data_IF_186617427974
#
_entry.id   IF_186617427974
#
_cell.length_a   1.000
_cell.length_b   1.000
_cell.length_c   1.000
_cell.angle_alpha   90.00
_cell.angle_beta   90.00
_cell.angle_gamma   90.00
#
_symmetry.space_group_name_H-M   'P 1'
#
loop_
_entity.id
_entity.type
_entity.pdbx_description
1 polymer ?
#
# COMPACT_ATOMS: atom_id res chain seq x y z
N UNK A 1 -3.84 9.93 -17.96
CA UNK A 1 -3.13 9.00 -17.14
C UNK A 1 -2.94 9.47 -15.58
N UNK A 2 -3.65 9.56 -14.66
CA UNK A 2 -3.20 9.71 -13.23
C UNK A 2 -2.38 8.88 -12.41
N UNK A 3 -1.00 9.20 -11.93
CA UNK A 3 -0.34 7.73 -11.48
C UNK A 3 -0.10 8.29 -10.22
N UNK A 4 0.36 7.82 -9.12
CA UNK A 4 0.30 7.85 -7.68
C UNK A 4 1.41 6.71 -6.73
N UNK A 5 2.96 7.68 -6.38
CA UNK A 5 3.76 6.75 -5.82
C UNK A 5 3.61 6.71 -4.69
N UNK A 6 3.29 5.95 -3.68
CA UNK A 6 4.48 5.97 -2.27
C UNK A 6 5.03 5.01 -1.58
N UNK A 7 6.29 5.73 -0.83
CA UNK A 7 7.05 5.58 -0.89
C UNK A 7 7.56 5.84 0.62
N UNK A 8 7.86 4.13 1.79
CA UNK A 8 8.12 4.34 2.81
C UNK A 8 9.60 3.61 3.55
N UNK A 9 9.99 4.22 3.90
CA UNK A 9 11.61 3.70 4.46
C UNK A 9 11.28 4.15 6.10
N UNK A 10 11.58 2.51 6.42
CA UNK A 10 12.21 2.92 8.24
C UNK A 10 12.80 1.71 8.69
N UNK A 11 14.39 1.87 9.38
CA UNK A 11 15.25 1.53 9.91
C UNK A 11 14.82 0.89 11.33
N UNK A 12 13.65 1.97 11.88
CA UNK A 12 13.62 1.26 13.74
C UNK A 12 12.33 1.93 13.83
N UNK A 13 11.53 1.25 14.41
CA UNK A 13 9.93 1.73 14.60
C UNK A 13 9.53 1.12 15.67
N UNK A 14 8.55 1.10 16.44
CA UNK A 14 7.88 0.59 17.09
C UNK A 14 6.10 -0.15 16.35
N UNK A 15 5.52 1.37 16.17
CA UNK A 15 4.01 0.83 15.59
C UNK A 15 3.98 1.77 14.35
N UNK A 16 3.95 1.10 13.57
CA UNK A 16 3.47 2.48 12.54
C UNK A 16 2.11 1.92 11.74
N UNK A 17 1.14 2.68 11.23
CA UNK A 17 -0.08 2.90 10.36
C UNK A 17 -0.41 3.34 8.98
N UNK A 18 -0.44 2.93 7.85
CA UNK A 18 -0.76 3.40 7.04
C UNK A 18 -1.78 3.31 6.19
N UNK A 19 -2.71 4.39 6.03
CA UNK A 19 -3.81 4.13 5.57
C UNK A 19 -4.03 5.00 3.98
N UNK A 20 -4.79 4.59 2.98
CA UNK A 20 -4.97 5.06 1.57
C UNK A 20 -5.75 5.12 1.43
N UNK A 21 -6.59 6.24 1.13
CA UNK A 21 -8.32 5.96 0.56
C UNK A 21 -7.77 6.82 -1.37
N UNK A 22 -8.97 5.90 -1.91
CA UNK A 22 -8.87 6.39 -3.42
C UNK A 22 -10.04 6.57 -4.13
N UNK A 23 -10.92 7.43 -4.49
CA UNK A 23 -11.89 6.95 -5.49
C UNK A 23 -11.78 6.75 -6.84
N UNK A 24 -10.53 7.57 -7.46
CA UNK A 24 -10.50 7.29 -8.86
C UNK A 24 -9.02 7.42 -9.40
N UNK A 25 -8.30 6.58 -9.75
CA UNK A 25 -6.64 6.72 -10.22
C UNK A 25 -6.57 5.64 -11.23
N UNK A 26 -5.43 5.81 -12.39
CA UNK A 26 -5.47 5.22 -13.29
C UNK A 26 -4.22 4.20 -12.98
N UNK A 27 -3.36 4.56 -12.25
CA UNK A 27 -1.77 3.94 -11.43
C UNK A 27 -1.65 4.22 -10.08
N UNK A 28 -1.46 3.06 -8.77
CA UNK A 28 -1.02 3.33 -7.95
C UNK A 28 0.27 2.21 -7.60
N UNK A 29 1.13 2.93 -7.01
CA UNK A 29 2.39 2.23 -6.85
C UNK A 29 3.00 2.20 -5.07
N UNK A 30 2.66 1.27 -4.56
CA UNK A 30 2.86 1.66 -2.83
C UNK A 30 3.80 0.94 -2.60
N UNK A 31 5.27 1.11 -2.42
CA UNK A 31 6.73 1.07 -1.66
C UNK A 31 6.68 0.87 -0.13
N UNK A 32 6.97 -0.26 0.74
CA UNK A 32 7.04 -0.10 2.03
C UNK A 32 8.47 -1.08 2.37
N UNK A 33 8.98 -0.29 2.59
CA UNK A 33 10.74 -0.99 3.02
C UNK A 33 11.52 -0.56 4.91
N UNK A 34 10.89 -1.63 5.46
CA UNK A 34 11.36 -1.82 6.87
C UNK A 34 12.59 -2.75 7.63
N UNK A 35 13.63 -1.88 8.00
CA UNK A 35 14.76 -2.82 8.89
C UNK A 35 13.78 -3.98 10.11
N UNK A 36 13.50 -2.96 11.04
CA UNK A 36 13.17 -2.97 12.18
C UNK A 36 11.68 -2.67 12.55
N UNK A 37 10.62 -3.57 13.01
CA UNK A 37 9.78 -2.57 13.30
C UNK A 37 8.79 -3.81 15.08
N UNK A 38 7.77 -3.68 15.64
CA UNK A 38 7.18 -4.89 16.22
C UNK A 38 5.68 -4.82 15.59
N UNK A 39 4.85 -3.74 15.37
CA UNK A 39 3.55 -3.62 14.81
C UNK A 39 3.58 -2.95 13.13
N UNK A 40 3.26 -3.21 12.43
CA UNK A 40 2.59 -2.62 11.18
C UNK A 40 1.26 -3.00 10.75
N UNK A 41 0.54 -1.88 10.57
CA UNK A 41 -1.17 -1.83 9.88
C UNK A 41 -1.25 -1.07 8.76
N UNK A 42 -1.38 -1.72 7.20
CA UNK A 42 -1.66 -1.05 5.84
C UNK A 42 -2.84 -1.12 5.78
N UNK A 43 -4.13 -0.15 5.46
CA UNK A 43 -5.31 -0.08 5.05
C UNK A 43 -4.93 0.56 3.79
N UNK A 44 -5.29 -0.18 2.71
CA UNK A 44 -5.68 0.92 1.44
C UNK A 44 -7.45 0.22 0.72
N UNK A 45 -8.03 1.58 0.37
CA UNK A 45 -9.21 1.80 0.28
C UNK A 45 -9.31 2.39 -1.08
N UNK A 46 -9.55 1.27 -2.50
CA UNK A 46 -10.06 2.36 -3.64
C UNK A 46 -11.37 1.73 -4.11
N UNK A 47 -12.27 3.22 -4.48
CA UNK A 47 -13.68 2.50 -5.76
C UNK A 47 -13.01 2.45 -6.49
N UNK A 48 -12.34 3.04 -7.51
CA UNK A 48 -12.09 2.68 -8.93
C UNK A 48 -10.53 2.65 -9.31
N UNK A 49 -10.14 1.77 -9.93
CA UNK A 49 -8.67 2.20 -10.30
C UNK A 49 -8.32 1.40 -11.25
N UNK A 50 -7.19 1.38 -12.44
CA UNK A 50 -7.03 0.36 -13.42
C UNK A 50 -5.97 -0.69 -13.01
N UNK A 51 -4.60 -0.20 -12.59
CA UNK A 51 -3.65 -0.77 -12.11
C UNK A 51 -2.86 -0.19 -10.78
N UNK A 52 -2.92 -1.33 -10.26
CA UNK A 52 -2.40 -1.43 -8.73
C UNK A 52 -0.88 -2.41 -8.23
N UNK A 53 -0.29 -1.32 -7.73
CA UNK A 53 1.18 -2.26 -7.14
C UNK A 53 1.41 -2.38 -5.82
N UNK A 54 1.75 -3.14 -5.10
CA UNK A 54 2.31 -2.74 -3.87
C UNK A 54 3.00 -3.95 -3.36
N UNK A 55 4.43 -3.23 -3.06
CA UNK A 55 5.50 -4.11 -2.57
C UNK A 55 5.71 -3.78 -1.21
N UNK A 56 6.43 -4.46 -0.22
CA UNK A 56 6.18 -4.40 1.28
C UNK A 56 7.56 -5.52 1.57
N UNK A 57 8.32 -5.41 1.76
CA UNK A 57 10.08 -5.85 2.51
C UNK A 57 9.93 -5.16 3.92
N UNK A 58 10.19 -6.46 4.50
CA UNK A 58 10.32 -6.06 5.97
C UNK A 58 11.84 -7.58 6.74
N UNK A 59 12.56 -6.95 7.35
CA UNK A 59 13.41 -7.79 7.83
C UNK A 59 13.34 -8.18 9.08
N UNK A 60 13.00 -7.31 10.07
CA UNK A 60 12.35 -8.02 11.24
C UNK A 60 10.99 -7.68 11.86
N UNK A 61 10.09 -8.41 12.00
CA UNK A 61 8.65 -7.93 12.83
C UNK A 61 8.09 -8.92 13.69
N UNK A 62 6.79 -8.56 14.46
CA UNK A 62 6.48 -9.19 15.14
C UNK A 62 5.11 -9.68 14.33
N UNK A 63 3.75 -8.17 14.32
CA UNK A 63 2.95 -8.34 13.78
C UNK A 63 2.50 -7.43 12.63
N UNK A 64 2.40 -7.83 11.44
CA UNK A 64 1.72 -7.30 10.45
C UNK A 64 0.27 -7.82 9.59
N UNK A 65 -0.39 -6.50 9.45
CA UNK A 65 -1.66 -6.21 9.18
C UNK A 65 -1.58 -5.51 7.93
N UNK A 66 -2.05 -6.19 6.15
CA UNK A 66 -2.39 -5.75 5.73
C UNK A 66 -3.94 -5.69 4.83
N UNK A 67 -4.66 -4.95 4.91
CA UNK A 67 -6.12 -4.34 4.34
C UNK A 67 -6.15 -3.89 2.99
N UNK A 68 -6.17 -4.68 1.80
CA UNK A 68 -6.88 -4.08 0.28
C UNK A 68 -7.92 -4.23 0.19
N UNK A 69 -9.04 -3.21 -0.04
CA UNK A 69 -10.21 -3.31 -0.96
C UNK A 69 -9.65 -2.78 -2.04
N UNK A 70 -10.96 -3.12 -2.85
CA UNK A 70 -11.31 -2.42 -4.38
C UNK A 70 -12.44 -2.79 -4.71
N UNK A 71 -13.28 -1.54 -4.89
CA UNK A 71 -14.82 -1.51 -5.39
C UNK A 71 -14.57 -2.06 -7.16
N UNK A 72 -13.54 -1.27 -7.99
CA UNK A 72 -14.12 -1.68 -9.05
C UNK A 72 -12.55 -1.73 -9.88
N UNK A 73 -12.41 -2.57 -10.62
CA UNK A 73 -11.04 -2.48 -11.14
C UNK A 73 -11.31 -2.66 -12.31
N UNK A 74 -10.63 -1.49 -13.15
CA UNK A 74 -10.93 -1.38 -14.69
C UNK A 74 -9.46 -2.37 -15.86
N UNK A 75 -9.31 -3.22 -15.79
CA UNK A 75 -8.66 -3.89 -16.71
C UNK A 75 -7.87 -3.21 -18.05
N UNK A 76 -8.19 -2.65 -18.54
CA UNK A 76 -8.03 -1.70 -19.68
C UNK A 76 -7.84 -2.47 -20.34
N UNK A 77 -8.24 -3.59 -20.73
CA UNK A 77 -8.83 -3.90 -21.88
C UNK A 77 -9.58 -3.72 -22.82
N UNK A 78 -8.87 -2.96 -23.68
CA UNK A 78 -9.59 -2.01 -25.10
C UNK A 78 -9.26 -3.30 -26.15
#
# INVERSE_FOLDING_TARGET
MNILNIGVQITKMNILNIGVQITKMNILDIGVQITKMNILDIGVQITKMNILDIGVQITNMNILDIGVQIIKMDTGVQ
#
